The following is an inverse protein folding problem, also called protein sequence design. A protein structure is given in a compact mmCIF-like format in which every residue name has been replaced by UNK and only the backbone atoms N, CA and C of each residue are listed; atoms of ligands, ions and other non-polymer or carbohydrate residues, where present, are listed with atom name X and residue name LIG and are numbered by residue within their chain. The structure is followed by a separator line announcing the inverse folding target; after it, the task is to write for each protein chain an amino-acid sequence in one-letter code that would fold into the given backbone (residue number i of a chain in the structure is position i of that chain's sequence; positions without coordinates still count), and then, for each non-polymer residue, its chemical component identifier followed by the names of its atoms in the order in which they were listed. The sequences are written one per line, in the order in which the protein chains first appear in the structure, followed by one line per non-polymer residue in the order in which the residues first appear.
data_IF_393687248651
#
_entry.id   IF_393687248651
#
_cell.length_a   1.000
_cell.length_b   1.000
_cell.length_c   1.000
_cell.angle_alpha   90.00
_cell.angle_beta   90.00
_cell.angle_gamma   90.00
#
_symmetry.space_group_name_H-M   'P 1'
#
loop_
_entity.id
_entity.type
_entity.pdbx_description
1 polymer ?
#
# COMPACT_ATOMS: atom_id res chain seq x y z
N UNK A 1 2.49 -7.46 16.89
CA UNK A 1 1.40 -5.95 16.85
C UNK A 1 0.73 -6.86 15.48
N UNK A 2 -0.72 -7.34 16.36
CA UNK A 2 -1.27 -7.83 15.18
C UNK A 2 -2.21 -7.56 14.12
N UNK A 3 -2.32 -7.77 13.05
CA UNK A 3 -2.15 -7.38 11.67
C UNK A 3 -3.29 -6.33 11.37
N UNK A 4 -4.50 -6.77 12.69
CA UNK A 4 -5.75 -6.40 12.76
C UNK A 4 -5.30 -4.43 13.02
N UNK A 5 -4.31 -4.34 13.80
CA UNK A 5 -4.32 -2.89 14.22
C UNK A 5 -3.72 -2.41 12.80
N UNK A 6 -3.19 -2.80 12.03
CA UNK A 6 -2.10 -1.67 10.92
C UNK A 6 -3.55 -1.82 10.01
N UNK A 7 -4.07 -2.68 9.71
CA UNK A 7 -5.06 -2.06 8.95
C UNK A 7 -6.11 -0.95 9.49
N UNK A 8 -6.35 -1.49 10.71
CA UNK A 8 -7.41 -0.69 11.49
C UNK A 8 -6.45 0.51 11.35
N UNK A 9 -5.65 0.93 11.56
CA UNK A 9 -4.98 2.57 11.28
C UNK A 9 -5.09 3.14 10.22
N UNK A 10 -4.81 2.10 8.66
CA UNK A 10 -4.92 3.06 7.68
C UNK A 10 -6.69 3.22 7.21
N UNK A 11 -7.35 2.18 8.21
CA UNK A 11 -8.97 3.02 7.86
C UNK A 11 -9.37 4.10 8.57
N UNK A 12 -8.79 4.26 9.91
CA UNK A 12 -8.50 5.41 10.24
C UNK A 12 -7.77 6.72 9.78
N UNK A 13 -6.46 6.52 9.50
CA UNK A 13 -6.25 7.62 8.19
C UNK A 13 -7.19 7.69 7.33
N UNK A 14 -7.53 6.93 6.61
CA UNK A 14 -8.99 7.31 5.01
C UNK A 14 -9.83 8.22 5.97
N UNK A 15 -10.84 7.79 7.02
CA UNK A 15 -11.88 8.27 7.44
C UNK A 15 -11.30 9.93 7.94
N UNK A 16 -10.17 9.99 8.55
CA UNK A 16 -9.63 11.40 8.97
C UNK A 16 -9.72 12.24 7.58
N UNK A 17 -9.39 11.73 6.64
CA UNK A 17 -9.24 12.26 5.55
C UNK A 17 -10.63 12.98 4.84
N UNK A 18 -11.79 11.91 5.26
CA UNK A 18 -12.85 11.91 4.78
C UNK A 18 -13.51 13.31 5.70
N UNK A 19 -13.38 12.83 6.55
CA UNK A 19 -14.07 14.00 7.87
C UNK A 19 -13.17 15.49 7.52
N UNK A 20 -12.08 15.40 7.03
CA UNK A 20 -11.24 16.52 6.73
C UNK A 20 -12.02 17.33 5.65
N UNK A 21 -11.53 16.65 4.29
CA UNK A 21 -12.95 17.09 3.42
C UNK A 21 -14.23 17.41 3.34
N UNK A 22 -14.88 16.79 3.98
CA UNK A 22 -16.02 17.21 4.77
C UNK A 22 -16.54 18.69 5.43
N UNK A 23 -15.69 18.62 6.11
CA UNK A 23 -15.83 19.91 6.29
C UNK A 23 -14.94 21.06 6.19
N UNK A 24 -14.33 21.06 5.35
CA UNK A 24 -13.11 21.62 4.17
C UNK A 24 -14.60 22.17 3.18
N UNK A 25 -15.65 20.93 2.60
CA UNK A 25 -16.58 21.48 1.80
C UNK A 25 -17.71 22.32 2.50
N UNK A 26 -17.90 21.83 3.32
CA UNK A 26 -18.99 23.00 4.40
C UNK A 26 -18.96 24.04 4.58
N UNK A 27 -17.66 24.85 4.37
CA UNK A 27 -17.37 25.95 4.38
C UNK A 27 -16.98 26.69 3.34
N UNK A 28 -16.74 25.65 2.09
CA UNK A 28 -15.94 26.53 0.53
C UNK A 28 -17.80 27.37 0.14
N UNK A 29 -18.93 27.00 0.80
CA UNK A 29 -20.18 27.97 0.19
C UNK A 29 -20.28 27.09 -2.03
N UNK A 30 -19.73 25.90 -2.16
CA UNK A 30 -20.24 25.04 -2.77
C UNK A 30 -21.23 24.14 -2.85
N UNK A 31 -21.81 23.97 -4.44
CA UNK A 31 -22.59 23.15 -4.38
C UNK A 31 -22.81 21.92 -3.77
N UNK A 32 -23.72 21.16 -3.13
CA UNK A 32 -23.63 19.79 -2.79
C UNK A 32 -23.05 18.96 -3.14
N UNK A 33 -23.19 18.83 -4.64
CA UNK A 33 -22.75 17.66 -5.69
C UNK A 33 -20.72 17.99 -5.45
N UNK A 34 -20.51 19.35 -5.71
CA UNK A 34 -18.69 19.54 -6.00
C UNK A 34 -18.29 19.30 -4.37
N UNK A 35 -19.21 19.42 -3.02
CA UNK A 35 -18.58 19.04 -2.07
C UNK A 35 -18.36 17.40 -1.83
N UNK A 36 -19.71 16.75 -2.23
CA UNK A 36 -19.22 15.43 -2.78
C UNK A 36 -18.44 14.71 -3.28
N UNK A 37 -17.98 15.37 -4.13
CA UNK A 37 -17.21 14.98 -5.16
C UNK A 37 -15.56 15.00 -5.07
N UNK A 38 -15.88 16.64 -4.00
CA UNK A 38 -14.37 16.78 -3.46
C UNK A 38 -14.05 15.59 -2.21
N UNK A 39 -15.22 14.98 -1.57
CA UNK A 39 -14.61 14.66 -0.81
C UNK A 39 -14.01 12.91 -1.42
N UNK A 40 -14.94 12.48 -2.44
CA UNK A 40 -14.69 11.16 -2.93
C UNK A 40 -13.44 11.24 -3.58
N UNK A 41 -12.34 12.46 -4.54
CA UNK A 41 -11.35 12.94 -4.96
C UNK A 41 -10.40 12.97 -3.55
N UNK A 42 -10.78 13.48 -2.55
CA UNK A 42 -9.94 12.74 -1.16
C UNK A 42 -9.99 11.71 -0.55
N UNK A 43 -10.62 10.34 -0.82
CA UNK A 43 -10.46 9.31 -0.52
C UNK A 43 -9.49 8.85 -1.18
N UNK A 44 -10.21 8.80 -2.65
CA UNK A 44 -9.18 7.95 -3.46
C UNK A 44 -7.62 8.27 -3.57
N UNK A 45 -7.34 9.86 -3.42
CA UNK A 45 -6.03 10.13 -2.99
C UNK A 45 -5.01 9.80 -1.93
N UNK A 46 -6.26 9.75 -0.46
CA UNK A 46 -5.46 8.88 0.48
C UNK A 46 -5.23 7.34 0.37
N UNK A 47 -6.30 6.69 -0.17
CA UNK A 47 -6.14 5.41 -0.50
C UNK A 47 -4.73 5.13 -1.74
N UNK A 48 -4.67 5.72 -2.79
CA UNK A 48 -3.84 5.94 -3.39
C UNK A 48 -2.51 6.23 -3.01
N UNK A 49 -2.23 7.12 -2.15
CA UNK A 49 -0.76 7.48 -1.40
C UNK A 49 -0.61 5.90 -0.29
N UNK A 50 -1.77 5.73 0.79
CA UNK A 50 -1.54 4.59 1.67
C UNK A 50 -0.96 3.05 0.86
N UNK A 51 -1.70 2.76 -0.46
CA UNK A 51 -1.13 1.64 -1.26
C UNK A 51 -0.04 1.80 -2.26
N UNK A 52 0.31 3.02 -2.33
CA UNK A 52 1.74 3.33 -3.01
C UNK A 52 2.76 2.37 -2.91
N UNK A 53 3.30 2.99 -1.73
CA UNK A 53 4.34 1.84 -1.64
C UNK A 53 4.09 0.56 -1.10
N UNK A 54 2.92 -0.34 -1.25
CA UNK A 54 2.96 -2.11 -1.20
C UNK A 54 2.58 -2.23 -2.57
N UNK A 55 2.19 -1.31 -4.18
CA UNK A 55 2.12 -1.36 -5.23
C UNK A 55 3.27 -1.64 -5.66
N UNK A 56 4.32 -0.65 -5.04
CA UNK A 56 5.97 -0.44 -5.45
C UNK A 56 6.61 -1.72 -4.54
N UNK A 57 6.29 -2.42 -3.25
CA UNK A 57 7.00 -3.22 -3.02
C UNK A 57 6.49 -4.81 -3.83
N UNK A 58 5.21 -5.01 -4.02
CA UNK A 58 5.04 -6.16 -5.05
C UNK A 58 5.40 -5.84 -6.52
N UNK A 59 5.51 -4.49 -6.89
CA UNK A 59 6.02 -4.37 -8.34
C UNK A 59 7.43 -5.24 -8.66
N UNK A 60 8.64 -4.73 -7.41
CA UNK A 60 9.47 -4.89 -7.41
C UNK A 60 9.60 -6.48 -7.41
N UNK A 61 8.85 -6.93 -6.32
CA UNK A 61 8.71 -8.77 -5.86
C UNK A 61 8.36 -9.41 -7.07
N UNK A 62 7.69 -8.67 -8.28
CA UNK A 62 6.98 -9.54 -9.07
C UNK A 62 7.93 -9.29 -10.27
N UNK A 63 9.22 -8.35 -10.56
CA UNK A 63 10.15 -8.33 -11.68
C UNK A 63 11.30 -9.24 -10.92
N UNK A 64 11.75 -9.74 -9.81
CA UNK A 64 12.52 -10.50 -9.29
C UNK A 64 12.31 -12.21 -9.40
N UNK A 65 11.01 -11.94 -9.30
CA UNK A 65 10.43 -13.46 -9.59
C UNK A 65 10.64 -13.65 -11.00
N UNK A 66 10.03 -12.22 -11.99
CA UNK A 66 10.37 -12.72 -13.34
C UNK A 66 12.03 -13.25 -13.85
N UNK A 67 12.81 -12.17 -13.21
CA UNK A 67 14.02 -12.68 -12.94
C UNK A 67 14.50 -13.74 -12.96
N UNK A 68 14.11 -14.41 -11.92
CA UNK A 68 14.23 -15.85 -11.29
C UNK A 68 13.81 -16.93 -12.08
N UNK A 69 12.65 -16.70 -13.03
CA UNK A 69 11.78 -17.54 -13.81
C UNK A 69 12.51 -17.59 -14.92
N UNK A 70 13.25 -16.60 -15.55
CA UNK A 70 14.17 -16.32 -16.67
C UNK A 70 14.96 -17.47 -17.11
N UNK A 71 15.46 -18.29 -15.76
CA UNK A 71 16.18 -19.17 -15.89
C UNK A 71 17.82 -19.12 -16.02
N UNK A 72 17.81 -17.50 -16.15
CA UNK A 72 19.45 -16.91 -16.25
C UNK A 72 20.21 -16.32 -15.14
N UNK A 73 19.93 -17.12 -13.79
CA UNK A 73 20.56 -16.81 -13.08
C UNK A 73 20.58 -18.45 -12.52
N UNK A 74 22.17 -18.88 -11.51
CA UNK A 74 22.36 -19.78 -10.96
C UNK A 74 21.54 -20.06 -9.67
N UNK A 75 21.36 -20.95 -8.84
CA UNK A 75 20.07 -21.53 -7.78
C UNK A 75 20.90 -20.34 -6.77
N UNK A 76 22.42 -20.10 -7.05
CA UNK A 76 23.11 -19.31 -5.43
C UNK A 76 22.29 -17.98 -5.77
N UNK A 77 22.54 -17.52 -7.01
CA UNK A 77 22.46 -16.25 -7.41
C UNK A 77 20.99 -15.88 -7.53
N UNK A 78 19.66 -16.53 -7.56
CA UNK A 78 18.65 -16.43 -7.69
C UNK A 78 18.29 -16.52 -5.80
N UNK A 79 18.72 -17.00 -4.93
CA UNK A 79 18.69 -17.10 -3.60
C UNK A 79 19.46 -15.84 -3.17
N UNK A 80 20.30 -15.45 -3.63
CA UNK A 80 20.88 -14.23 -2.64
C UNK A 80 20.12 -13.09 -3.16
N UNK A 81 19.21 -13.07 -4.98
CA UNK A 81 18.63 -12.02 -5.05
C UNK A 81 17.16 -12.16 -4.46
N UNK A 82 16.76 -13.25 -4.17
CA UNK A 82 15.65 -13.27 -3.23
C UNK A 82 15.36 -12.95 -1.82
N UNK A 83 16.58 -13.15 -1.15
CA UNK A 83 17.35 -12.50 -0.10
C UNK A 83 16.82 -11.30 -0.24
N UNK A 84 18.08 -10.47 -0.93
CA UNK A 84 18.37 -8.54 -1.05
C UNK A 84 16.79 -8.47 -0.80
N UNK A 85 16.00 -8.70 -1.68
CA UNK A 85 14.64 -8.24 -2.03
C UNK A 85 13.58 -8.59 -0.90
N UNK A 86 13.77 -9.54 0.07
CA UNK A 86 12.83 -9.75 1.08
C UNK A 86 13.71 -8.53 2.34
N UNK A 87 14.73 -8.72 2.56
CA UNK A 87 15.57 -7.42 3.65
C UNK A 87 15.53 -6.35 3.35
N UNK A 88 14.83 -6.06 1.79
CA UNK A 88 14.76 -4.34 1.27
C UNK A 88 13.45 -4.15 1.22
N UNK A 89 12.24 -4.99 0.89
CA UNK A 89 11.06 -4.80 1.09
C UNK A 89 10.58 -4.34 2.55
N UNK A 90 11.55 -4.37 3.50
CA UNK A 90 11.32 -4.34 4.85
C UNK A 90 9.82 -4.86 5.46
N UNK A 91 9.38 -6.00 4.26
CA UNK A 91 8.49 -6.89 4.98
C UNK A 91 9.43 -8.22 5.82
N UNK A 92 9.45 -8.19 7.10
CA UNK A 92 9.65 -9.05 8.19
C UNK A 92 8.77 -10.29 8.08
N UNK A 93 9.20 -10.85 7.00
CA UNK A 93 8.27 -12.81 7.06
C UNK A 93 8.91 -13.28 8.34
N UNK A 94 8.88 -12.86 9.29
CA UNK A 94 8.73 -13.50 10.56
C UNK A 94 7.01 -13.95 11.01
N UNK A 95 7.13 -15.21 11.00
CA UNK A 95 5.99 -16.20 11.63
C UNK A 95 4.34 -16.42 10.41
N UNK A 96 4.52 -16.60 9.80
CA UNK A 96 3.41 -17.60 9.51
C UNK A 96 3.82 -18.86 8.90
N UNK A 97 3.79 -20.34 9.67
CA UNK A 97 4.13 -21.10 8.79
C UNK A 97 2.90 -21.68 8.52
N UNK A 98 2.50 -22.18 7.17
CA UNK A 98 1.45 -22.33 6.31
C UNK A 98 1.04 -23.73 6.89
N UNK A 99 -0.40 -23.64 7.63
CA UNK A 99 -1.25 -24.48 7.79
C UNK A 99 -2.32 -24.93 7.19
#
# INVERSE_FOLDING_TARGET
MSQSNANSERYIKIARACLRAINASATSGESREQQIQSVYDAIDDAFQAEFQDYRESVAVMGSVLERIASGQLSGDAAADLARKTLSGSGHNIEQKPIH
#
